data_IF_467388887991
#
_entry.id   IF_467388887991
#
_cell.length_a   1.000
_cell.length_b   1.000
_cell.length_c   1.000
_cell.angle_alpha   90.00
_cell.angle_beta   90.00
_cell.angle_gamma   90.00
#
_symmetry.space_group_name_H-M   'P 1'
#
loop_
_entity.id
_entity.type
_entity.pdbx_description
1 polymer ?
#
# COMPACT_ATOMS: atom_id res chain seq x y z
N UNK A 1 -31.32 -9.04 26.32
CA UNK A 1 -30.57 -7.98 25.07
C UNK A 1 -29.29 -7.64 25.42
N UNK A 2 -28.63 -8.77 24.60
CA UNK A 2 -27.04 -8.73 24.65
C UNK A 2 -26.47 -7.35 23.85
N UNK A 3 -25.79 -6.71 24.37
CA UNK A 3 -25.43 -5.50 23.27
C UNK A 3 -23.75 -6.17 23.01
N UNK A 4 -24.12 -6.56 22.02
CA UNK A 4 -22.70 -6.87 20.67
C UNK A 4 -22.30 -5.30 21.04
N UNK A 5 -20.83 -4.87 21.49
CA UNK A 5 -19.85 -4.78 21.55
C UNK A 5 -19.31 -5.04 20.03
N UNK A 6 -18.95 -4.29 19.03
CA UNK A 6 -18.29 -4.46 17.71
C UNK A 6 -17.07 -4.36 18.35
N UNK A 7 -16.14 -5.08 18.59
CA UNK A 7 -14.80 -5.30 18.12
C UNK A 7 -14.14 -4.91 17.19
N UNK A 8 -13.71 -3.51 17.93
CA UNK A 8 -13.55 -2.45 16.46
C UNK A 8 -11.76 -3.11 15.74
N UNK A 9 -11.82 -4.00 14.58
CA UNK A 9 -10.88 -4.66 13.90
C UNK A 9 -9.84 -3.75 13.91
N UNK A 10 -8.26 -4.61 14.45
CA UNK A 10 -7.09 -3.76 14.85
C UNK A 10 -6.41 -4.06 13.77
N UNK A 11 -6.38 -4.33 12.72
CA UNK A 11 -5.70 -4.90 11.58
C UNK A 11 -6.29 -4.12 10.59
N UNK A 12 -5.38 -3.43 10.01
CA UNK A 12 -5.69 -2.42 8.60
C UNK A 12 -4.91 -2.98 7.22
N UNK A 13 -5.04 -2.58 6.67
CA UNK A 13 -4.96 -2.80 5.13
C UNK A 13 -4.47 -1.81 4.66
N UNK A 14 -3.62 -1.08 3.81
CA UNK A 14 -3.58 -0.14 3.12
C UNK A 14 -3.79 0.28 0.90
N UNK A 15 -4.66 0.65 0.95
CA UNK A 15 -5.08 0.60 -0.35
C UNK A 15 -3.95 1.69 -0.65
N UNK A 16 -3.25 1.54 -2.15
CA UNK A 16 -2.14 2.15 -2.57
C UNK A 16 -2.06 2.04 -4.31
N UNK A 17 -1.88 3.06 -4.55
CA UNK A 17 -1.50 3.20 -6.26
C UNK A 17 -2.12 3.90 -6.64
N UNK A 18 -0.99 4.35 -7.85
CA UNK A 18 -1.00 5.59 -9.06
C UNK A 18 -2.48 6.46 -9.37
N UNK A 19 -2.07 7.42 -9.61
CA UNK A 19 -3.80 7.70 -10.45
C UNK A 19 -4.10 6.89 -11.37
N UNK A 20 -5.44 6.73 -11.34
CA UNK A 20 -6.17 6.22 -12.20
C UNK A 20 -6.03 4.25 -12.14
N UNK A 21 -5.26 4.19 -10.82
CA UNK A 21 -5.10 2.56 -10.82
C UNK A 21 -6.66 1.53 -10.52
N UNK A 22 -7.35 2.58 -10.54
CA UNK A 22 -8.68 1.72 -9.70
C UNK A 22 -8.95 1.55 -8.10
N UNK A 23 -8.10 1.88 -7.65
CA UNK A 23 -7.72 1.43 -6.08
C UNK A 23 -9.40 2.66 -5.46
N UNK A 24 -9.82 3.28 -5.71
CA UNK A 24 -11.03 3.79 -5.06
C UNK A 24 -12.12 2.53 -5.21
N UNK A 25 -12.16 1.91 -6.36
CA UNK A 25 -13.27 1.21 -6.91
C UNK A 25 -13.23 0.03 -5.65
N UNK A 26 -11.92 -0.88 -5.45
CA UNK A 26 -11.50 -1.59 -4.83
C UNK A 26 -11.52 -1.43 -3.35
N UNK A 27 -11.28 -0.51 -2.79
CA UNK A 27 -11.92 0.42 -1.43
C UNK A 27 -13.15 0.38 -0.98
N UNK A 28 -14.09 0.64 -1.94
CA UNK A 28 -15.88 0.54 -2.11
C UNK A 28 -15.86 -0.66 -1.91
N UNK A 29 -15.54 -1.86 -2.73
CA UNK A 29 -15.93 -3.43 -2.75
C UNK A 29 -15.10 -3.69 -1.02
N UNK A 30 -14.13 -3.34 -0.55
CA UNK A 30 -13.43 -4.36 0.71
C UNK A 30 -13.95 -3.26 1.92
N UNK A 31 -14.36 -2.06 1.29
CA UNK A 31 -14.50 -1.14 3.33
C UNK A 31 -15.64 -1.65 4.13
N UNK A 32 -16.71 -2.63 3.99
CA UNK A 32 -17.73 -3.07 4.56
C UNK A 32 -17.08 -4.16 5.33
N UNK A 33 -16.18 -4.93 5.36
CA UNK A 33 -15.43 -5.99 5.35
C UNK A 33 -14.78 -6.54 7.24
N UNK A 34 -15.96 -7.28 8.12
CA UNK A 34 -15.56 -6.86 9.39
C UNK A 34 -14.39 -7.52 10.07
N UNK A 35 -13.73 -7.74 8.84
CA UNK A 35 -12.10 -8.94 9.16
C UNK A 35 -10.54 -7.93 9.50
N UNK A 36 -11.12 -6.63 8.41
CA UNK A 36 -9.87 -5.99 8.11
C UNK A 36 -10.60 -4.42 7.85
N UNK A 37 -9.88 -3.48 8.54
CA UNK A 37 -10.08 -1.63 8.32
C UNK A 37 -9.68 -1.43 7.04
N UNK A 38 -10.05 -1.46 5.93
CA UNK A 38 -9.26 -1.09 4.37
C UNK A 38 -9.37 0.45 4.99
N UNK A 39 -8.12 1.08 4.48
CA UNK A 39 -7.78 2.58 4.20
C UNK A 39 -7.32 3.03 2.93
N UNK A 40 -8.11 3.75 1.87
CA UNK A 40 -7.77 4.09 0.75
C UNK A 40 -6.97 5.17 1.13
N UNK A 41 -5.47 5.08 0.38
CA UNK A 41 -4.55 6.50 0.74
C UNK A 41 -4.58 7.02 -0.76
N UNK A 42 -4.48 8.18 -0.50
CA UNK A 42 -4.80 9.53 -1.69
C UNK A 42 -3.20 8.58 -2.98
N UNK A 43 -3.34 9.34 -4.13
CA UNK A 43 -3.17 8.59 -5.24
C UNK A 43 -1.67 8.71 -4.93
N UNK A 44 -0.62 7.86 -5.33
CA UNK A 44 0.81 8.04 -4.96
C UNK A 44 1.67 8.17 -6.14
N UNK A 45 1.48 9.76 -6.36
CA UNK A 45 2.26 10.37 -7.47
C UNK A 45 3.51 11.14 -6.94
N UNK A 46 4.79 10.82 -6.63
CA UNK A 46 5.84 11.16 -6.02
C UNK A 46 6.62 11.33 -7.27
N UNK A 47 6.38 11.51 -8.06
CA UNK A 47 7.43 12.21 -9.66
C UNK A 47 7.43 13.12 -10.21
N UNK A 48 6.18 13.60 -10.07
CA UNK A 48 5.59 15.75 -10.62
C UNK A 48 6.41 16.60 -9.85
N UNK A 49 6.20 16.59 -8.48
CA UNK A 49 7.19 17.91 -7.61
C UNK A 49 7.61 17.78 -6.59
N UNK A 50 8.11 18.94 -6.15
CA UNK A 50 8.81 17.98 -4.55
C UNK A 50 7.69 18.71 -3.25
N UNK A 51 6.66 19.69 -4.08
CA UNK A 51 5.61 20.19 -3.45
C UNK A 51 4.31 19.31 -3.29
N UNK A 52 3.78 18.00 -4.18
CA UNK A 52 3.21 17.56 -4.31
C UNK A 52 3.58 16.00 -3.58
N UNK A 53 5.16 15.76 -3.21
CA UNK A 53 5.43 14.83 -2.74
C UNK A 53 5.62 14.80 -1.45
N UNK A 54 6.12 16.17 -0.71
CA UNK A 54 6.23 16.61 0.53
C UNK A 54 4.65 17.15 1.07
N UNK A 55 3.82 17.08 0.41
CA UNK A 55 1.95 17.17 0.94
C UNK A 55 2.10 15.70 0.67
N UNK A 56 2.28 14.48 0.09
CA UNK A 56 1.79 13.40 0.52
C UNK A 56 2.55 12.71 1.17
N UNK A 57 3.64 12.83 1.62
CA UNK A 57 4.64 12.18 2.80
C UNK A 57 3.63 12.65 4.07
N UNK A 58 3.35 14.16 4.13
CA UNK A 58 2.77 14.78 5.21
C UNK A 58 1.36 14.04 5.75
N UNK A 59 0.43 13.83 4.50
CA UNK A 59 -0.62 13.26 4.44
C UNK A 59 -0.72 11.86 4.74
N UNK A 60 0.21 11.22 4.39
CA UNK A 60 0.52 9.42 4.72
C UNK A 60 1.09 9.72 6.34
N UNK A 61 1.60 10.18 7.07
CA UNK A 61 1.94 10.20 7.61
C UNK A 61 1.18 10.79 9.17
N UNK A 62 -0.11 11.94 8.73
CA UNK A 62 -0.96 12.20 9.65
C UNK A 62 -2.51 10.81 9.34
N UNK A 63 -2.45 10.34 8.39
CA UNK A 63 -3.15 8.91 8.29
C UNK A 63 -2.62 8.18 8.87
N UNK A 64 -1.13 7.53 9.03
CA UNK A 64 -0.62 6.84 9.93
C UNK A 64 -0.72 6.63 11.19
N UNK A 65 -0.76 8.09 11.93
CA UNK A 65 -0.84 8.68 13.16
C UNK A 65 -2.22 8.75 13.89
N UNK A 66 -2.62 9.63 12.78
CA UNK A 66 -4.37 9.54 13.46
C UNK A 66 -5.20 8.41 13.13
N UNK A 67 -5.62 7.82 12.46
CA UNK A 67 -6.10 7.17 11.96
C UNK A 67 -5.96 5.75 11.74
N UNK A 68 -4.66 5.63 11.96
CA UNK A 68 -3.78 3.89 12.33
C UNK A 68 -2.99 4.54 13.71
N UNK A 69 -4.22 4.57 14.64
CA UNK A 69 -3.55 4.66 16.35
C UNK A 69 -2.82 3.64 16.69
N UNK A 70 -1.53 4.38 17.32
CA UNK A 70 -0.19 3.31 17.87
C UNK A 70 -0.93 1.93 18.07
N UNK A 71 -1.92 2.05 18.57
CA UNK A 71 -2.15 0.74 18.98
C UNK A 71 -2.67 -0.36 17.94
N UNK A 72 -2.81 -0.39 16.70
CA UNK A 72 -3.13 -1.47 15.64
C UNK A 72 -2.22 -1.15 14.59
N UNK A 73 -2.12 -2.39 13.90
CA UNK A 73 -1.39 -2.86 13.10
C UNK A 73 -1.22 -3.28 11.91
N UNK A 74 -0.82 -2.28 10.59
CA UNK A 74 -0.83 -2.68 9.39
C UNK A 74 -0.40 -4.14 8.96
N UNK A 75 -1.22 -4.36 8.66
CA UNK A 75 -1.15 -6.04 8.54
C UNK A 75 -0.68 -6.63 6.37
N UNK A 76 -1.21 -5.65 5.55
CA UNK A 76 -0.91 -5.83 4.40
C UNK A 76 -0.86 -4.19 3.48
N UNK A 77 -0.10 -4.30 2.44
CA UNK A 77 -0.24 -3.10 1.22
C UNK A 77 -0.85 -3.65 0.29
N UNK A 78 -1.75 -3.16 0.65
CA UNK A 78 -2.19 -3.52 -1.62
C UNK A 78 -2.11 -2.57 -2.59
N UNK A 79 -1.35 -2.97 -3.61
CA UNK A 79 -0.77 -1.79 -4.52
C UNK A 79 -1.70 -2.14 -5.26
N UNK A 80 -2.68 -1.02 -5.99
CA UNK A 80 -3.40 -1.35 -7.41
C UNK A 80 -2.98 -0.85 -8.45
N UNK A 81 -2.81 -1.43 -9.31
CA UNK A 81 -2.64 -1.37 -10.80
C UNK A 81 -3.49 -1.38 -12.13
N UNK A 82 -3.84 -0.78 -12.87
CA UNK A 82 -4.87 -0.95 -13.80
C UNK A 82 -4.12 -1.62 -14.73
N UNK A 83 -5.05 -2.69 -15.67
CA UNK A 83 -5.03 -3.24 -17.03
C UNK A 83 -4.26 -2.85 -17.83
N UNK A 84 -3.59 -2.61 -18.44
CA UNK A 84 -2.57 -2.13 -19.52
C UNK A 84 -1.52 -2.87 -20.00
N UNK A 85 -0.63 -2.46 -21.15
CA UNK A 85 0.37 -2.61 -21.57
C UNK A 85 1.41 -3.33 -20.00
N UNK A 86 1.98 -4.40 -20.43
CA UNK A 86 2.53 -4.79 -18.98
C UNK A 86 3.88 -3.63 -19.31
N UNK A 87 4.33 -2.77 -19.86
CA UNK A 87 5.68 -2.26 -19.30
C UNK A 87 5.07 -0.92 -18.62
N UNK A 88 4.04 -0.63 -18.84
CA UNK A 88 3.44 0.20 -18.10
C UNK A 88 2.55 0.06 -16.86
N UNK A 89 2.61 -1.06 -16.25
CA UNK A 89 1.83 -1.98 -15.51
C UNK A 89 3.10 -2.02 -14.67
N UNK A 90 4.26 -1.95 -14.84
CA UNK A 90 5.10 -2.78 -14.04
C UNK A 90 6.12 -1.06 -13.81
N UNK A 91 5.96 -0.02 -14.58
CA UNK A 91 6.57 1.18 -14.58
C UNK A 91 5.56 1.90 -12.87
N UNK A 92 4.68 1.64 -13.39
CA UNK A 92 3.38 2.38 -12.02
C UNK A 92 3.63 1.47 -10.91
N UNK A 93 3.74 -0.10 -10.99
CA UNK A 93 3.76 -0.69 -10.02
C UNK A 93 5.31 -0.11 -9.03
N UNK A 94 6.71 -0.06 -9.93
CA UNK A 94 7.64 0.28 -9.68
C UNK A 94 7.85 1.60 -9.01
N UNK A 95 6.90 2.89 -9.83
CA UNK A 95 7.04 3.87 -9.18
C UNK A 95 6.24 3.72 -7.78
N UNK A 96 5.28 3.05 -7.54
CA UNK A 96 4.46 2.83 -5.90
C UNK A 96 5.88 2.30 -4.87
N UNK A 97 6.11 0.71 -5.20
CA UNK A 97 6.37 0.04 -5.00
C UNK A 97 7.98 0.36 -3.84
N UNK A 98 8.78 1.13 -4.73
CA UNK A 98 10.30 1.74 -4.26
C UNK A 98 10.00 2.35 -2.86
N UNK A 99 9.10 2.95 -2.35
CA UNK A 99 8.54 3.57 -1.37
C UNK A 99 8.60 2.64 -0.31
N UNK A 100 8.27 1.41 -0.72
CA UNK A 100 7.69 0.38 0.41
C UNK A 100 8.76 -0.55 0.38
N UNK A 101 9.63 -0.69 -0.26
CA UNK A 101 10.61 -1.66 -0.09
C UNK A 101 10.74 -2.30 0.80
N UNK A 102 10.91 -1.91 2.01
CA UNK A 102 11.23 -2.43 3.24
C UNK A 102 9.76 -3.40 3.56
N UNK A 103 8.75 -3.52 3.19
CA UNK A 103 7.79 -4.21 3.17
C UNK A 103 7.27 -4.72 2.04
N UNK A 104 8.35 -5.43 1.50
CA UNK A 104 7.63 -6.04 0.36
C UNK A 104 6.98 -7.61 0.84
N UNK A 105 7.40 -8.22 2.03
CA UNK A 105 6.30 -9.23 2.50
C UNK A 105 5.19 -8.99 2.71
N UNK A 106 4.90 -7.42 2.80
CA UNK A 106 3.32 -7.00 3.12
C UNK A 106 2.53 -6.77 1.95
N UNK A 107 3.16 -6.46 0.99
CA UNK A 107 2.83 -6.00 -0.90
C UNK A 107 2.00 -6.92 -1.20
N UNK A 108 0.77 -6.97 -1.34
CA UNK A 108 -0.31 -7.58 -2.61
C UNK A 108 -0.17 -6.64 -3.83
N UNK A 109 -0.43 -7.20 -5.00
CA UNK A 109 -0.39 -6.70 -6.49
C UNK A 109 -2.10 -7.38 -6.60
N UNK A 110 -2.95 -6.15 -7.00
CA UNK A 110 -4.40 -5.96 -7.52
C UNK A 110 -4.52 -5.29 -8.61
N UNK A 111 -4.64 -6.26 -9.88
CA UNK A 111 -4.96 -5.92 -11.08
C UNK A 111 -6.08 -5.32 -11.65
N UNK A 112 -6.35 -4.20 -11.49
CA UNK A 112 -8.14 -4.02 -11.63
C UNK A 112 -8.16 -3.82 -13.08
N UNK A 113 -9.74 -3.41 -13.98
CA UNK A 113 -10.18 -3.45 -14.90
C UNK A 113 -9.51 -4.52 -15.76
N UNK A 114 -9.47 -5.81 -15.20
CA UNK A 114 -8.80 -6.97 -15.91
C UNK A 114 -10.06 -7.72 -16.80
N UNK A 115 -11.14 -7.17 -16.80
CA UNK A 115 -12.14 -7.56 -17.49
C UNK A 115 -12.06 -6.86 -19.29
N UNK A 116 -11.19 -6.35 -19.14
CA UNK A 116 -10.30 -5.69 -20.81
C UNK A 116 -9.27 -6.93 -21.49
N UNK A 117 -9.02 -7.77 -20.82
CA UNK A 117 -8.50 -8.94 -21.47
C UNK A 117 -8.69 -9.33 -22.38
N UNK A 118 -8.60 -9.61 -23.51
CA UNK A 118 -9.20 -11.14 -24.80
C UNK A 118 -8.96 -11.88 -24.23
N UNK A 119 -8.28 -12.58 -23.65
CA UNK A 119 -7.68 -13.87 -23.20
C UNK A 119 -6.92 -14.04 -21.93
N UNK A 120 -8.33 -14.08 -20.80
CA UNK A 120 -8.18 -13.72 -19.40
C UNK A 120 -6.84 -14.58 -18.20
N UNK A 121 -7.29 -16.39 -19.45
CA UNK A 121 -6.29 -16.83 -19.01
C UNK A 121 -4.86 -17.07 -19.11
N UNK A 122 -4.49 -16.79 -20.32
CA UNK A 122 -2.97 -16.54 -20.97
C UNK A 122 -2.46 -15.37 -20.63
N UNK A 123 -3.29 -14.47 -20.11
CA UNK A 123 -2.86 -12.90 -19.65
C UNK A 123 -2.76 -12.58 -18.22
N UNK A 124 -3.41 -13.74 -17.48
CA UNK A 124 -2.95 -13.97 -15.72
C UNK A 124 -2.30 -14.46 -15.75
N UNK A 125 -1.57 -15.52 -16.36
CA UNK A 125 -0.47 -16.39 -16.23
C UNK A 125 0.61 -16.26 -16.91
N UNK A 126 0.47 -15.26 -17.79
CA UNK A 126 1.67 -14.06 -17.79
C UNK A 126 2.14 -12.93 -17.14
N UNK A 127 1.29 -12.50 -16.95
CA UNK A 127 1.28 -11.58 -15.92
C UNK A 127 1.81 -11.59 -14.00
N UNK A 128 1.46 -12.77 -13.86
CA UNK A 128 2.15 -13.59 -12.92
C UNK A 128 3.24 -13.98 -12.92
N UNK A 129 3.61 -14.64 -14.24
CA UNK A 129 5.45 -14.80 -14.61
C UNK A 129 6.13 -13.29 -14.53
N UNK A 130 5.45 -12.34 -15.38
CA UNK A 130 6.15 -11.11 -15.23
C UNK A 130 6.20 -9.92 -14.09
N UNK A 131 5.29 -10.41 -13.47
CA UNK A 131 5.30 -9.71 -11.88
C UNK A 131 5.76 -10.17 -10.72
N UNK A 132 6.15 -11.61 -10.94
CA UNK A 132 6.77 -12.53 -9.62
C UNK A 132 7.81 -11.86 -8.93
N UNK A 133 8.56 -11.05 -10.24
CA UNK A 133 9.80 -10.64 -9.14
C UNK A 133 9.84 -9.30 -8.50
N UNK A 134 8.46 -9.10 -8.52
CA UNK A 134 8.41 -7.55 -7.89
C UNK A 134 8.64 -8.58 -5.98
N UNK A 135 7.14 -9.47 -5.98
CA UNK A 135 6.87 -10.07 -5.02
C UNK A 135 7.98 -11.13 -4.67
N UNK A 136 9.41 -11.29 -4.40
CA UNK A 136 10.30 -12.25 -4.04
C UNK A 136 9.79 -13.45 -4.90
N UNK A 137 9.11 -13.76 -5.97
CA UNK A 137 9.02 -15.38 -6.56
C UNK A 137 7.23 -15.74 -6.20
N UNK A 138 6.65 -15.06 -5.13
CA UNK A 138 5.14 -15.37 -4.85
C UNK A 138 4.09 -14.52 -5.42
N UNK A 139 3.80 -15.61 -6.54
CA UNK A 139 3.04 -14.96 -7.52
C UNK A 139 0.96 -15.50 -7.30
N UNK A 140 1.23 -15.92 -5.58
CA UNK A 140 -0.28 -15.55 -5.17
C UNK A 140 -0.38 -14.96 -4.61
N UNK A 141 0.10 -13.53 -4.40
CA UNK A 141 -0.23 -12.14 -4.01
C UNK A 141 -0.16 -11.56 -5.76
N UNK A 142 -0.81 -11.95 -6.34
CA UNK A 142 -1.37 -11.24 -7.06
C UNK A 142 -2.79 -11.52 -7.58
N UNK A 143 -3.83 -10.36 -7.34
CA UNK A 143 -5.15 -10.84 -7.66
C UNK A 143 -5.50 -9.88 -8.82
N UNK A 144 -6.75 -10.60 -9.49
CA UNK A 144 -7.11 -9.92 -10.90
C UNK A 144 -8.90 -9.65 -10.72
N UNK A 145 -9.63 -8.14 -10.72
CA UNK A 145 -10.73 -7.99 -10.29
C UNK A 145 -11.33 -7.75 -11.76
N UNK A 146 -12.43 -8.60 -12.01
CA UNK A 146 -13.27 -8.48 -13.03
C UNK A 146 -14.43 -7.37 -12.66
N UNK A 147 -14.66 -7.01 -13.89
CA UNK A 147 -16.49 -5.94 -13.12
C UNK A 147 -17.53 -6.38 -13.55
N UNK A 148 -17.75 -8.36 -13.68
CA UNK A 148 -18.81 -9.29 -13.51
C UNK A 148 -18.95 -8.77 -12.17
N UNK A 149 -20.44 -8.42 -11.40
CA UNK A 149 -20.54 -8.53 -10.45
C UNK A 149 -20.48 -9.89 -9.58
N UNK A 150 -20.75 -10.97 -9.91
CA UNK A 150 -20.07 -12.35 -9.12
C UNK A 150 -19.18 -12.77 -9.29
N UNK A 151 -17.91 -12.26 -9.99
CA UNK A 151 -16.84 -12.43 -9.78
C UNK A 151 -15.97 -11.48 -9.07
N UNK A 152 -16.67 -9.96 -8.88
CA UNK A 152 -15.94 -9.32 -7.70
C UNK A 152 -15.68 -9.87 -6.59
N UNK A 153 -16.85 -10.88 -6.07
CA UNK A 153 -17.21 -11.43 -4.47
C UNK A 153 -16.19 -12.31 -4.41
N UNK A 154 -15.58 -12.91 -5.38
CA UNK A 154 -14.58 -14.06 -5.50
C UNK A 154 -13.27 -13.54 -5.29
N UNK A 155 -12.85 -12.45 -6.19
CA UNK A 155 -11.81 -11.60 -5.95
C UNK A 155 -11.54 -10.80 -4.85
N UNK A 156 -12.85 -10.22 -4.38
CA UNK A 156 -12.75 -9.96 -2.40
C UNK A 156 -12.22 -10.59 -1.71
N UNK A 157 -13.02 -12.23 -1.86
CA UNK A 157 -12.49 -13.07 -0.97
C UNK A 157 -11.27 -13.72 -1.21
N UNK A 158 -10.92 -13.68 -2.21
CA UNK A 158 -9.21 -14.61 -2.36
C UNK A 158 -8.34 -13.52 -1.96
N UNK A 159 -8.59 -12.45 -2.45
CA UNK A 159 -7.81 -10.88 -1.34
C UNK A 159 -8.03 -11.31 0.06
N UNK A 160 -8.82 -11.29 0.39
CA UNK A 160 -8.71 -11.64 2.03
C UNK A 160 -8.09 -12.95 2.57
N UNK A 161 -8.21 -14.02 2.02
CA UNK A 161 -7.65 -15.35 2.28
C UNK A 161 -5.99 -15.31 2.24
N UNK A 162 -5.63 -13.87 0.70
CA UNK A 162 -4.23 -13.47 0.59
C UNK A 162 -3.70 -12.68 1.86
N UNK A 163 -4.21 -11.48 2.36
CA UNK A 163 -4.43 -10.62 3.34
C UNK A 163 -4.07 -11.65 4.67
N UNK A 164 -4.80 -12.65 4.90
CA UNK A 164 -4.46 -13.61 6.02
C UNK A 164 -3.41 -14.60 6.06
N UNK A 165 -2.82 -14.75 5.36
CA UNK A 165 -1.79 -15.29 4.51
C UNK A 165 -0.59 -14.60 5.27
N UNK A 166 -0.70 -13.23 4.67
CA UNK A 166 0.60 -12.67 4.91
C UNK A 166 0.27 -12.00 6.06
N UNK A 167 -0.88 -11.59 6.41
CA UNK A 167 -0.96 -11.84 8.06
C UNK A 167 0.08 -12.47 9.10
N UNK A 168 -0.39 -13.73 8.83
CA UNK A 168 0.20 -15.18 9.55
C UNK A 168 1.66 -15.23 9.03
N UNK A 169 2.28 -14.39 7.97
CA UNK A 169 3.74 -14.95 7.86
C UNK A 169 4.79 -13.59 8.03
N UNK A 170 3.90 -12.63 8.80
CA UNK A 170 5.02 -11.34 8.86
C UNK A 170 5.83 -11.20 9.75
N UNK A 171 6.80 -10.92 9.25
CA UNK A 171 8.14 -11.40 10.10
C UNK A 171 8.53 -10.02 11.26
N UNK A 172 8.10 -8.82 10.91
CA UNK A 172 8.61 -7.71 11.59
C UNK A 172 7.27 -6.76 11.68
N UNK A 173 6.68 -6.02 12.96
CA UNK A 173 5.55 -5.46 13.31
C UNK A 173 5.74 -3.87 11.80
N UNK A 174 4.91 -3.18 11.57
CA UNK A 174 5.10 -2.14 10.19
C UNK A 174 5.24 -0.68 11.26
N UNK A 175 6.47 -0.13 10.85
CA UNK A 175 6.77 1.06 11.32
C UNK A 175 7.52 2.14 10.45
N UNK A 176 7.31 2.92 10.69
CA UNK A 176 7.84 4.24 9.43
C UNK A 176 8.92 4.58 9.79
N UNK A 177 9.80 4.27 10.69
CA UNK A 177 11.51 4.23 10.73
C UNK A 177 11.77 3.92 9.88
N UNK A 178 13.49 4.60 9.46
CA UNK A 178 13.82 4.09 8.31
C UNK A 178 13.38 4.31 6.79
N UNK A 179 12.10 4.66 6.96
CA UNK A 179 12.09 5.43 5.47
C UNK A 179 11.43 6.60 5.18
N UNK A 180 11.06 7.11 4.14
CA UNK A 180 11.10 8.54 3.66
C UNK A 180 9.81 8.91 4.06
N UNK A 181 8.89 7.65 5.32
CA UNK A 181 7.78 8.42 5.70
C UNK A 181 7.57 8.91 7.33
N UNK A 182 9.30 8.15 7.79
CA UNK A 182 9.95 8.86 9.02
C UNK A 182 9.33 10.36 9.45
N UNK A 183 8.46 10.13 10.41
CA UNK A 183 8.36 11.82 11.44
C UNK A 183 9.73 12.57 11.80
N UNK A 184 10.58 13.23 10.76
CA UNK A 184 11.77 13.87 11.85
C UNK A 184 11.47 15.19 12.36
N UNK A 185 11.66 14.54 13.99
CA UNK A 185 11.27 15.69 15.00
C UNK A 185 12.28 17.58 14.30
N UNK A 186 11.15 17.98 14.04
CA UNK A 186 11.68 19.46 13.41
C UNK A 186 12.75 19.83 14.56
N UNK A 187 12.53 19.65 15.90
CA UNK A 187 13.32 20.08 17.08
C UNK A 187 15.15 19.26 16.76
N UNK A 188 14.73 18.15 16.31
CA UNK A 188 16.17 17.64 16.22
C UNK A 188 16.89 17.77 15.16
N UNK A 189 15.98 18.60 14.02
CA UNK A 189 16.91 18.93 12.88
C UNK A 189 17.21 20.55 13.59
N UNK A 190 16.44 21.36 13.99
CA UNK A 190 16.74 23.02 14.44
C UNK A 190 18.00 22.73 15.54
N UNK A 191 18.58 21.62 16.36
CA UNK A 191 19.26 21.46 16.90
C UNK A 191 20.11 21.12 16.32
N UNK A 192 20.32 19.95 15.17
CA UNK A 192 21.70 19.91 14.48
C UNK A 192 22.01 21.19 13.18
N UNK A 193 21.09 21.73 13.45
CA UNK A 193 21.67 22.80 12.32
C UNK A 193 22.57 23.49 13.23
N UNK A 194 21.67 23.73 14.54
CA UNK A 194 22.34 24.72 15.48
C UNK A 194 23.93 24.09 15.49
N UNK A 195 23.91 22.73 16.16
CA UNK A 195 25.32 22.40 16.23
C UNK A 195 25.79 22.50 15.23
N UNK A 196 25.98 21.95 13.77
CA UNK A 196 26.67 22.44 13.26
C UNK A 196 27.17 23.83 12.82
N UNK A 197 26.30 24.80 12.83
CA UNK A 197 26.82 26.11 12.68
C UNK A 197 27.29 26.79 13.87
N UNK A 198 27.17 25.98 15.38
CA UNK A 198 28.11 26.30 16.19
C UNK A 198 29.19 26.23 16.18
N UNK A 199 30.09 24.54 15.40
CA UNK A 199 30.88 24.37 15.09
C UNK A 199 31.93 24.89 13.83
N UNK A 200 31.19 25.07 13.22
CA UNK A 200 31.77 26.33 12.13
C UNK A 200 32.17 27.78 12.48
N UNK A 201 31.34 28.22 13.96
CA UNK A 201 31.88 29.35 14.32
C UNK A 201 33.04 28.78 15.06
N UNK A 202 32.90 28.09 16.13
CA UNK A 202 34.15 27.88 16.86
C UNK A 202 35.53 27.52 16.28
N UNK A 203 35.81 27.38 14.54
CA UNK A 203 36.65 27.10 14.06
C UNK A 203 37.37 28.10 13.15
N UNK A 204 37.22 29.70 13.26
CA UNK A 204 37.46 30.90 13.33
C UNK A 204 38.02 31.45 14.29
#
# INVERSE_FOLDING_TARGET
MGCYSSRKNNDYVLIIGSPGSGKTNLYKKLKNNDQFSFVDIPAMDLEESIENREKFINDFQNICENKINKKRQIVSIVVSVKFERTDLMKRSLLSVIKYFHRYLDLIIIAVTHFDQSEDQDEDKNNLKQQLKFILKNNEDRIVFSQNSNQNDNQMCENLLKIIENVKQNKQEPFTLKDTIFENIDETQQQNHLRDLFQGFNNQQ
#
